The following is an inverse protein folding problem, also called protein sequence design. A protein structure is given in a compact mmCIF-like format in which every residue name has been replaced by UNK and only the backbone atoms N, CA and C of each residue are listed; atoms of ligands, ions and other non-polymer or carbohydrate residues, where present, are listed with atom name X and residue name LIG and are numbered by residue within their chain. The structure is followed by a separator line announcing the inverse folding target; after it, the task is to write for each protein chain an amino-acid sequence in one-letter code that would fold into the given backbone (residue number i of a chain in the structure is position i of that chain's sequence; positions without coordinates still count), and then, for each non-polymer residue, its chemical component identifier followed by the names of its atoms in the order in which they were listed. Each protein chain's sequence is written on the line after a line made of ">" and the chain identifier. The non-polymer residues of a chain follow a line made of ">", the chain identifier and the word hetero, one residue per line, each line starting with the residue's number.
data_IF_585837668221
#
_entry.id   IF_585837668221
#
_cell.length_a   1.000
_cell.length_b   1.000
_cell.length_c   1.000
_cell.angle_alpha   90.00
_cell.angle_beta   90.00
_cell.angle_gamma   90.00
#
_symmetry.space_group_name_H-M   'P 1'
#
loop_
_entity.id
_entity.type
_entity.pdbx_description
1 polymer ?
#
# COMPACT_ATOMS: atom_id res chain seq x y z
N UNK A 1 37.11 6.91 -30.77
CA UNK A 1 37.06 5.39 -30.63
C UNK A 1 38.43 5.28 -29.94
N UNK A 2 38.69 4.56 -28.99
CA UNK A 2 39.93 4.08 -28.03
C UNK A 2 40.82 3.76 -28.99
N UNK A 3 41.93 3.83 -29.00
CA UNK A 3 43.00 3.13 -29.58
C UNK A 3 43.40 1.66 -28.76
N UNK A 4 42.99 0.97 -27.81
CA UNK A 4 42.62 0.15 -27.21
C UNK A 4 41.36 0.13 -26.13
N UNK A 5 40.66 -1.07 -26.73
CA UNK A 5 39.30 -1.35 -26.20
C UNK A 5 39.20 -0.99 -24.87
N UNK A 6 40.16 -1.29 -23.54
CA UNK A 6 39.80 -0.59 -22.58
C UNK A 6 38.80 0.11 -22.18
N UNK A 7 38.20 -0.18 -21.02
CA UNK A 7 36.44 -0.15 -20.50
C UNK A 7 35.73 -0.40 -21.87
N UNK A 8 35.64 -1.08 -22.97
CA UNK A 8 34.51 -2.12 -23.10
C UNK A 8 34.07 -3.16 -22.35
N UNK A 9 32.78 -2.99 -22.08
CA UNK A 9 32.30 -3.58 -21.00
C UNK A 9 31.13 -4.77 -21.95
N UNK A 10 31.02 -6.40 -21.50
CA UNK A 10 30.10 -7.12 -22.24
C UNK A 10 28.85 -6.77 -21.49
N UNK A 11 27.98 -7.37 -21.73
CA UNK A 11 26.62 -7.45 -21.28
C UNK A 11 26.60 -7.69 -20.14
N UNK A 12 27.26 -7.98 -19.27
CA UNK A 12 27.00 -8.30 -17.79
C UNK A 12 28.46 -7.06 -17.18
N UNK A 13 28.51 -6.27 -17.57
CA UNK A 13 29.32 -5.11 -17.42
C UNK A 13 31.02 -5.58 -16.84
N UNK A 14 31.50 -7.11 -17.61
CA UNK A 14 32.97 -7.53 -17.46
C UNK A 14 33.88 -7.04 -18.37
N UNK A 15 35.11 -6.68 -18.17
CA UNK A 15 35.86 -6.23 -19.42
C UNK A 15 36.32 -7.52 -20.13
N UNK A 16 35.86 -7.21 -21.57
CA UNK A 16 36.12 -7.62 -22.92
C UNK A 16 37.04 -8.62 -23.30
N UNK A 17 37.59 -8.15 -23.25
CA UNK A 17 39.21 -7.86 -24.32
C UNK A 17 39.90 -6.61 -23.98
N UNK A 18 41.32 -6.45 -24.35
CA UNK A 18 42.41 -5.37 -24.58
C UNK A 18 43.20 -5.79 -25.91
N UNK A 19 42.20 -5.45 -27.01
CA UNK A 19 42.92 -5.48 -28.14
C UNK A 19 42.21 -4.71 -28.82
N UNK A 20 43.41 -3.52 -30.33
CA UNK A 20 42.94 -3.23 -31.22
C UNK A 20 42.32 -3.85 -32.47
N UNK A 21 41.32 -3.15 -32.90
CA UNK A 21 40.70 -3.72 -34.08
C UNK A 21 40.39 -2.77 -35.60
N UNK A 22 41.62 -2.94 -36.30
CA UNK A 22 40.69 -1.87 -37.42
C UNK A 22 40.18 -3.08 -38.61
N UNK A 23 40.06 -2.54 -39.74
CA UNK A 23 39.31 -2.97 -41.30
C UNK A 23 39.81 -4.24 -41.03
N UNK A 24 41.00 -4.29 -41.21
CA UNK A 24 41.78 -5.73 -41.93
C UNK A 24 43.09 -6.12 -40.86
N UNK A 25 43.35 -5.32 -39.77
CA UNK A 25 44.32 -5.77 -38.80
C UNK A 25 43.83 -5.78 -37.48
N UNK A 26 43.84 -7.12 -36.60
CA UNK A 26 44.21 -7.08 -35.23
C UNK A 26 45.62 -7.41 -34.54
N UNK A 27 45.48 -6.78 -33.71
CA UNK A 27 46.55 -6.80 -32.41
C UNK A 27 45.89 -6.73 -31.18
N UNK A 28 46.44 -8.30 -30.78
CA UNK A 28 46.26 -8.44 -29.29
C UNK A 28 47.43 -8.56 -28.33
N UNK A 29 47.49 -8.63 -27.25
CA UNK A 29 49.03 -8.87 -26.39
C UNK A 29 48.83 -10.23 -26.36
N UNK A 30 47.80 -11.89 -26.61
CA UNK A 30 47.77 -12.89 -26.19
C UNK A 30 48.01 -13.47 -28.14
N UNK A 31 47.09 -12.67 -28.75
CA UNK A 31 47.34 -13.40 -30.51
C UNK A 31 48.26 -12.79 -31.35
N UNK A 32 48.93 -11.71 -30.88
CA UNK A 32 49.93 -10.64 -31.48
C UNK A 32 49.08 -9.99 -32.29
N UNK A 33 49.80 -10.14 -34.15
CA UNK A 33 49.59 -8.72 -34.73
C UNK A 33 49.04 -9.52 -36.01
N UNK A 34 47.85 -9.78 -36.35
CA UNK A 34 46.93 -10.51 -37.95
C UNK A 34 46.45 -9.50 -38.53
N UNK A 35 46.28 -10.00 -39.86
CA UNK A 35 45.62 -9.65 -41.04
C UNK A 35 44.37 -10.56 -41.10
N UNK A 36 43.18 -9.81 -41.27
CA UNK A 36 41.81 -10.44 -41.26
C UNK A 36 41.11 -9.74 -42.42
N UNK A 37 40.67 -11.23 -43.39
CA UNK A 37 39.57 -9.98 -44.29
C UNK A 37 38.30 -11.09 -43.80
N UNK A 38 37.07 -10.60 -43.79
CA UNK A 38 35.58 -11.25 -43.84
C UNK A 38 34.78 -11.31 -45.19
N UNK A 39 33.98 -11.63 -45.62
CA UNK A 39 33.08 -11.59 -46.58
C UNK A 39 32.20 -12.40 -46.64
N UNK A 40 30.69 -11.90 -46.81
CA UNK A 40 29.68 -12.96 -47.20
C UNK A 40 28.95 -13.18 -48.43
N UNK A 41 28.72 -14.58 -48.79
CA UNK A 41 28.72 -14.87 -49.89
C UNK A 41 27.36 -15.91 -49.81
N UNK A 42 26.33 -15.30 -50.81
CA UNK A 42 25.08 -15.99 -50.55
C UNK A 42 24.81 -16.75 -49.57
N UNK A 43 24.52 -15.92 -48.34
CA UNK A 43 24.23 -17.10 -46.79
C UNK A 43 25.14 -17.33 -45.95
N UNK A 44 26.51 -17.69 -46.54
CA UNK A 44 27.86 -18.23 -46.26
C UNK A 44 29.03 -17.15 -45.96
N UNK A 45 29.33 -16.96 -44.70
CA UNK A 45 30.73 -16.31 -43.98
C UNK A 45 32.07 -16.65 -44.55
N UNK A 46 32.70 -16.55 -45.19
CA UNK A 46 33.85 -16.65 -45.74
C UNK A 46 34.73 -15.13 -44.43
N UNK A 47 36.26 -16.02 -43.62
CA UNK A 47 37.03 -15.38 -43.14
C UNK A 47 38.53 -16.18 -43.78
N UNK A 48 39.12 -14.80 -44.17
CA UNK A 48 40.52 -15.55 -44.21
C UNK A 48 41.09 -14.86 -43.14
N UNK A 49 42.41 -15.23 -42.39
CA UNK A 49 43.40 -14.46 -41.16
C UNK A 49 44.41 -15.31 -41.53
N UNK A 50 45.44 -14.54 -41.70
CA UNK A 50 47.22 -14.93 -42.02
C UNK A 50 47.24 -16.00 -40.54
N UNK A 51 47.11 -15.72 -39.39
CA UNK A 51 47.34 -16.32 -38.21
C UNK A 51 46.78 -17.82 -38.31
N UNK A 52 45.32 -17.83 -38.77
CA UNK A 52 44.26 -18.67 -38.31
C UNK A 52 43.88 -19.45 -39.51
N UNK A 53 43.94 -19.24 -40.88
CA UNK A 53 43.46 -20.06 -41.92
C UNK A 53 42.40 -19.10 -42.44
N UNK A 54 41.48 -20.10 -42.84
CA UNK A 54 40.47 -19.94 -43.93
C UNK A 54 39.16 -20.47 -43.04
N UNK A 55 38.25 -19.89 -42.79
CA UNK A 55 36.71 -20.28 -42.05
C UNK A 55 35.99 -20.03 -43.03
N UNK A 56 34.53 -21.01 -43.53
CA UNK A 56 33.72 -21.25 -44.33
C UNK A 56 32.58 -21.55 -43.16
N UNK A 57 31.26 -20.83 -43.17
CA UNK A 57 30.42 -20.78 -41.84
C UNK A 57 28.67 -20.76 -42.54
N UNK A 58 28.35 -21.22 -42.13
CA UNK A 58 26.39 -21.26 -42.54
C UNK A 58 25.95 -20.93 -41.10
N UNK A 59 24.02 -20.44 -41.21
CA UNK A 59 23.85 -21.08 -39.84
C UNK A 59 22.40 -21.34 -40.69
N UNK A 60 22.17 -22.74 -39.84
CA UNK A 60 21.49 -23.65 -40.25
C UNK A 60 19.98 -23.37 -39.43
N UNK A 61 20.29 -22.47 -38.51
CA UNK A 61 19.01 -22.49 -37.72
C UNK A 61 18.88 -21.65 -36.88
N UNK A 62 17.95 -20.82 -36.41
CA UNK A 62 18.12 -19.75 -35.05
C UNK A 62 19.11 -20.23 -34.02
N UNK A 63 19.97 -19.66 -33.69
CA UNK A 63 21.19 -19.96 -32.64
C UNK A 63 22.22 -21.32 -32.86
N UNK A 64 21.85 -21.76 -33.84
CA UNK A 64 23.01 -23.15 -34.75
C UNK A 64 23.61 -22.74 -36.03
N UNK A 65 25.14 -23.00 -35.62
CA UNK A 65 26.06 -22.01 -36.93
C UNK A 65 27.08 -23.72 -37.26
N UNK A 66 27.01 -24.16 -38.41
CA UNK A 66 27.90 -25.18 -38.99
C UNK A 66 29.29 -24.44 -39.52
N UNK A 67 30.37 -25.14 -39.51
CA UNK A 67 31.37 -24.31 -40.23
C UNK A 67 32.43 -25.17 -40.24
N UNK A 68 32.89 -24.90 -41.30
CA UNK A 68 34.39 -25.73 -41.78
C UNK A 68 35.37 -24.56 -40.80
N UNK A 69 36.57 -25.16 -40.79
CA UNK A 69 37.81 -23.90 -40.37
C UNK A 69 39.07 -24.87 -40.35
N UNK A 70 39.96 -24.78 -41.80
CA UNK A 70 40.94 -25.66 -42.07
C UNK A 70 40.72 -26.79 -42.37
N UNK A 71 39.64 -27.14 -42.71
CA UNK A 71 39.42 -28.52 -43.01
C UNK A 71 38.47 -29.16 -42.27
N UNK A 72 38.28 -28.69 -40.31
CA UNK A 72 37.89 -29.45 -39.59
C UNK A 72 36.12 -28.75 -39.44
N UNK A 73 35.65 -29.45 -39.40
CA UNK A 73 33.94 -29.56 -39.03
C UNK A 73 33.81 -29.31 -38.02
N UNK A 74 32.86 -28.18 -38.09
CA UNK A 74 32.49 -27.90 -36.38
C UNK A 74 30.80 -27.44 -36.25
N UNK A 75 30.21 -28.16 -35.41
CA UNK A 75 28.78 -27.85 -35.06
C UNK A 75 28.68 -27.14 -34.21
N UNK A 76 27.72 -25.74 -33.59
CA UNK A 76 27.89 -25.39 -32.32
C UNK A 76 26.48 -25.04 -32.38
N UNK A 77 25.60 -25.21 -31.07
CA UNK A 77 24.46 -24.57 -30.39
C UNK A 77 24.07 -23.93 -29.29
N UNK A 78 23.25 -22.69 -29.21
CA UNK A 78 23.25 -22.21 -27.96
C UNK A 78 22.08 -21.81 -27.51
N UNK A 79 21.15 -22.37 -27.05
CA UNK A 79 19.52 -22.20 -26.23
C UNK A 79 19.36 -22.20 -25.26
N UNK A 80 18.02 -21.55 -24.51
CA UNK A 80 17.72 -21.55 -23.11
C UNK A 80 18.01 -19.97 -22.61
N UNK A 81 17.37 -19.92 -21.38
CA UNK A 81 17.45 -18.30 -20.75
C UNK A 81 18.93 -18.43 -19.59
N UNK A 82 19.22 -17.11 -19.35
CA UNK A 82 20.39 -17.45 -18.51
C UNK A 82 20.69 -18.33 -17.30
N UNK A 83 19.30 -18.64 -16.57
CA UNK A 83 19.55 -20.37 -15.84
C UNK A 83 19.58 -21.26 -16.14
N UNK A 84 19.32 -21.61 -17.29
CA UNK A 84 19.82 -22.78 -17.82
C UNK A 84 20.45 -22.90 -19.08
N UNK A 85 21.65 -22.88 -19.84
CA UNK A 85 21.74 -22.98 -21.05
C UNK A 85 22.23 -24.37 -21.50
N UNK A 86 21.62 -25.08 -22.75
CA UNK A 86 21.72 -25.85 -23.62
C UNK A 86 22.93 -25.46 -24.66
N UNK A 87 23.69 -26.15 -24.55
CA UNK A 87 25.35 -25.96 -25.34
C UNK A 87 25.01 -27.00 -26.40
N UNK A 88 24.86 -26.83 -27.62
CA UNK A 88 25.18 -27.99 -28.53
C UNK A 88 26.33 -27.63 -29.18
N UNK A 89 27.27 -29.38 -29.37
CA UNK A 89 28.29 -29.54 -30.05
C UNK A 89 28.64 -30.14 -30.52
N UNK A 90 29.68 -30.72 -31.26
CA UNK A 90 29.95 -31.81 -32.33
C UNK A 90 29.67 -33.34 -31.82
N UNK A 91 30.18 -32.83 -30.31
CA UNK A 91 30.62 -34.08 -29.87
C UNK A 91 29.52 -34.48 -28.51
N UNK A 92 28.34 -33.60 -28.90
CA UNK A 92 27.08 -33.58 -28.53
C UNK A 92 26.44 -32.43 -27.21
N UNK A 93 25.62 -32.36 -26.64
CA UNK A 93 25.09 -31.20 -25.52
C UNK A 93 25.81 -31.32 -24.47
N UNK A 94 25.42 -30.34 -23.72
CA UNK A 94 25.61 -29.91 -21.72
C UNK A 94 25.05 -28.16 -21.79
N UNK A 95 24.41 -28.63 -20.40
CA UNK A 95 23.89 -27.96 -19.54
C UNK A 95 25.24 -26.88 -18.68
N UNK A 96 24.67 -25.43 -18.67
CA UNK A 96 25.32 -24.46 -17.75
C UNK A 96 24.49 -23.91 -17.49
N UNK A 97 24.83 -23.23 -15.95
CA UNK A 97 23.87 -22.21 -15.48
C UNK A 97 24.78 -20.93 -15.24
N UNK A 98 24.21 -19.70 -15.35
CA UNK A 98 25.23 -18.56 -15.26
C UNK A 98 25.33 -18.24 -13.91
N UNK A 99 26.30 -17.53 -13.62
CA UNK A 99 26.72 -17.35 -12.32
C UNK A 99 27.21 -15.56 -12.35
N UNK A 100 26.87 -14.65 -11.22
CA UNK A 100 27.51 -13.65 -11.12
C UNK A 100 29.21 -13.39 -10.83
N UNK A 101 29.76 -14.51 -10.52
CA UNK A 101 30.91 -14.96 -10.92
C UNK A 101 31.36 -15.63 -11.99
N UNK A 102 30.59 -16.22 -13.19
CA UNK A 102 31.14 -17.01 -14.23
C UNK A 102 30.06 -18.03 -14.77
N UNK A 103 30.13 -18.71 -15.21
CA UNK A 103 29.16 -20.38 -15.55
C UNK A 103 29.75 -21.86 -15.60
N UNK A 104 28.62 -22.21 -14.63
CA UNK A 104 29.36 -23.53 -14.16
C UNK A 104 28.25 -24.51 -14.98
N UNK A 105 29.42 -25.57 -15.56
CA UNK A 105 28.53 -26.26 -16.69
C UNK A 105 28.80 -27.71 -16.09
N UNK A 106 26.94 -28.21 -15.80
CA UNK A 106 26.62 -29.53 -14.95
C UNK A 106 27.13 -30.45 -15.25
N UNK A 107 27.47 -30.82 -17.00
CA UNK A 107 27.41 -32.25 -17.74
C UNK A 107 29.26 -32.48 -17.37
N UNK A 108 30.24 -31.01 -18.23
CA UNK A 108 31.45 -31.12 -18.66
C UNK A 108 31.91 -29.86 -17.71
N UNK A 109 32.76 -30.52 -16.45
CA UNK A 109 33.08 -29.80 -15.55
C UNK A 109 34.34 -28.56 -16.17
N UNK A 110 35.22 -29.61 -16.84
CA UNK A 110 36.06 -28.91 -18.12
C UNK A 110 35.47 -27.96 -18.76
N UNK A 111 34.85 -27.47 -19.21
CA UNK A 111 34.40 -26.34 -19.43
C UNK A 111 33.65 -25.44 -18.82
N UNK A 112 33.85 -25.30 -17.62
CA UNK A 112 33.47 -24.29 -16.15
C UNK A 112 33.98 -23.03 -16.53
N UNK A 113 33.68 -22.03 -15.83
CA UNK A 113 34.46 -20.64 -15.94
C UNK A 113 34.03 -19.90 -14.83
N UNK A 114 35.05 -19.07 -14.24
CA UNK A 114 34.90 -18.82 -12.83
C UNK A 114 35.94 -17.39 -12.93
N UNK A 115 35.42 -15.67 -12.84
CA UNK A 115 35.82 -14.49 -12.49
C UNK A 115 35.51 -14.12 -11.58
N UNK A 116 36.81 -13.53 -11.11
CA UNK A 116 36.51 -12.67 -9.37
C UNK A 116 38.11 -11.62 -9.56
N UNK A 117 37.70 -10.86 -9.38
CA UNK A 117 38.54 -9.53 -9.22
C UNK A 117 39.78 -9.70 -10.37
N UNK A 118 39.32 -9.16 -11.24
CA UNK A 118 40.24 -9.12 -12.80
C UNK A 118 40.51 -11.08 -13.45
N UNK A 119 40.64 -12.19 -12.33
CA UNK A 119 41.49 -13.14 -12.82
C UNK A 119 40.25 -13.99 -13.85
N UNK A 120 40.70 -14.86 -14.75
CA UNK A 120 39.85 -15.26 -15.39
C UNK A 120 40.08 -17.07 -15.17
N UNK A 121 39.72 -17.88 -14.52
CA UNK A 121 39.57 -18.86 -14.49
C UNK A 121 39.31 -20.26 -15.06
N UNK A 122 39.46 -21.28 -15.80
CA UNK A 122 38.53 -22.30 -17.05
C UNK A 122 39.00 -23.31 -16.56
N UNK A 123 37.85 -24.25 -16.80
CA UNK A 123 38.76 -25.95 -16.20
C UNK A 123 37.92 -26.14 -15.25
N UNK A 124 38.43 -27.65 -15.20
CA UNK A 124 38.21 -28.21 -13.69
C UNK A 124 38.42 -27.11 -12.25
N UNK A 125 39.32 -26.64 -11.92
CA UNK A 125 39.46 -25.86 -11.08
C UNK A 125 38.59 -24.45 -10.94
N UNK A 126 37.86 -23.64 -12.18
CA UNK A 126 36.71 -22.87 -12.76
C UNK A 126 35.55 -24.50 -11.30
N UNK A 127 35.44 -24.99 -11.88
CA UNK A 127 33.83 -25.85 -11.40
C UNK A 127 34.29 -25.71 -10.41
N UNK A 128 34.76 -26.10 -8.82
CA UNK A 128 35.23 -26.49 -7.88
C UNK A 128 35.33 -25.04 -7.10
N UNK A 129 35.46 -23.56 -7.86
CA UNK A 129 35.54 -22.36 -7.46
C UNK A 129 33.82 -21.85 -7.26
N UNK A 130 33.09 -22.60 -8.57
CA UNK A 130 31.99 -22.54 -8.79
C UNK A 130 30.93 -22.94 -7.57
N UNK A 131 31.51 -24.30 -7.15
CA UNK A 131 30.97 -25.22 -6.47
C UNK A 131 30.59 -24.39 -5.20
N UNK A 132 31.92 -24.10 -4.70
CA UNK A 132 31.86 -23.38 -3.63
C UNK A 132 31.65 -22.42 -3.26
N UNK A 133 30.78 -21.51 -4.51
CA UNK A 133 30.03 -20.12 -4.46
C UNK A 133 28.86 -21.04 -4.51
N UNK A 134 28.41 -21.29 -5.01
CA UNK A 134 27.26 -21.64 -5.43
C UNK A 134 26.33 -22.09 -3.90
N UNK A 135 27.66 -23.06 -3.20
CA UNK A 135 27.29 -23.72 -1.82
C UNK A 135 27.43 -22.41 -0.70
N UNK A 136 28.06 -21.03 -0.64
CA UNK A 136 27.64 -19.86 0.26
C UNK A 136 26.16 -19.33 -0.60
N UNK A 137 26.26 -19.32 -1.68
CA UNK A 137 24.83 -18.40 -2.16
C UNK A 137 23.84 -19.68 -1.59
N UNK A 138 23.93 -20.71 -1.57
CA UNK A 138 22.68 -21.26 -0.88
C UNK A 138 22.24 -21.35 0.45
N UNK A 139 23.58 -21.86 1.43
CA UNK A 139 23.38 -21.11 2.98
C UNK A 139 22.70 -19.52 3.39
N UNK A 140 23.38 -18.53 2.25
CA UNK A 140 22.36 -16.90 2.37
C UNK A 140 21.27 -17.05 2.13
N UNK A 141 20.91 -17.92 1.43
CA UNK A 141 19.51 -18.04 0.61
C UNK A 141 18.21 -18.76 1.64
N UNK A 142 19.07 -19.67 2.35
CA UNK A 142 18.23 -20.49 3.41
C UNK A 142 18.24 -19.75 4.69
N UNK A 143 18.91 -18.55 5.23
CA UNK A 143 19.01 -17.75 5.97
C UNK A 143 18.00 -16.48 5.66
N UNK A 144 18.08 -16.21 4.69
CA UNK A 144 17.22 -15.03 3.90
C UNK A 144 15.81 -15.78 4.31
N UNK A 145 15.61 -16.99 3.70
CA UNK A 145 14.46 -17.41 4.30
C UNK A 145 13.79 -17.56 5.54
N UNK A 146 14.75 -18.10 6.33
CA UNK A 146 14.13 -18.15 7.79
C UNK A 146 13.53 -17.10 8.35
N UNK A 147 14.90 -15.61 7.81
CA UNK A 147 14.67 -14.36 8.68
C UNK A 147 13.14 -13.86 8.03
N UNK A 148 12.98 -13.94 6.88
CA UNK A 148 11.35 -13.70 6.35
C UNK A 148 10.47 -14.48 7.13
N UNK A 149 10.34 -15.81 6.96
CA UNK A 149 9.41 -16.70 7.82
C UNK A 149 9.40 -15.82 9.09
N UNK A 150 10.24 -15.68 10.13
CA UNK A 150 10.24 -14.96 11.31
C UNK A 150 9.49 -13.64 11.36
N UNK A 151 9.87 -12.66 10.22
CA UNK A 151 9.32 -11.94 10.33
C UNK A 151 7.71 -11.77 10.10
N UNK A 152 7.32 -13.08 8.90
CA UNK A 152 5.63 -12.74 8.87
C UNK A 152 4.88 -13.60 10.35
N UNK A 153 5.54 -14.67 10.86
CA UNK A 153 5.37 -14.59 11.92
C UNK A 153 5.13 -13.40 13.02
N UNK A 154 6.05 -12.59 13.06
CA UNK A 154 6.07 -11.17 13.73
C UNK A 154 5.20 -10.79 13.03
N UNK A 155 4.12 -10.47 12.42
CA UNK A 155 3.07 -9.73 11.43
C UNK A 155 1.93 -10.33 11.75
N UNK A 156 2.31 -12.12 12.00
CA UNK A 156 0.72 -12.49 11.96
C UNK A 156 0.08 -12.60 13.54
N UNK A 157 1.23 -12.35 14.42
CA UNK A 157 1.41 -12.07 16.14
C UNK A 157 0.72 -10.88 16.38
N UNK A 158 1.27 -9.60 15.64
CA UNK A 158 0.93 -8.44 15.84
C UNK A 158 -0.76 -8.17 15.20
N UNK A 159 -1.09 -8.77 14.36
CA UNK A 159 -2.36 -8.82 13.33
C UNK A 159 -2.86 -9.25 14.87
N UNK A 160 -2.82 -10.50 15.32
CA UNK A 160 -4.04 -11.62 15.64
C UNK A 160 -3.63 -10.65 17.63
N UNK A 161 -2.69 -9.78 17.99
CA UNK A 161 -2.67 -8.66 18.89
C UNK A 161 -4.02 -7.91 18.96
N UNK A 162 -3.88 -7.30 17.92
CA UNK A 162 -4.70 -6.10 17.46
C UNK A 162 -6.34 -6.69 17.49
N UNK A 163 -6.42 -7.74 16.33
CA UNK A 163 -7.63 -8.03 16.79
C UNK A 163 -8.39 -8.19 17.85
N UNK A 164 -7.83 -9.01 19.07
CA UNK A 164 -8.11 -9.39 19.96
C UNK A 164 -8.28 -7.78 21.08
N UNK A 165 -7.58 -6.76 20.74
CA UNK A 165 -8.14 -5.67 20.82
C UNK A 165 -9.11 -4.86 20.79
N UNK A 166 -9.05 -4.70 19.52
CA UNK A 166 -10.21 -4.03 18.68
C UNK A 166 -11.58 -5.39 19.59
N UNK A 167 -11.51 -6.37 19.09
CA UNK A 167 -12.98 -6.88 19.98
C UNK A 167 -13.22 -6.60 21.13
N UNK A 168 -11.98 -6.30 22.40
CA UNK A 168 -12.53 -6.01 23.37
C UNK A 168 -12.75 -4.69 23.22
N UNK A 169 -11.91 -3.72 22.82
CA UNK A 169 -12.92 -2.42 22.51
C UNK A 169 -14.10 -2.87 22.26
N UNK A 170 -14.46 -3.31 21.44
CA UNK A 170 -15.85 -3.28 20.69
C UNK A 170 -16.84 -3.78 21.93
N UNK A 171 -16.42 -4.89 22.40
CA UNK A 171 -17.19 -5.49 23.41
C UNK A 171 -17.48 -4.56 24.83
N UNK A 172 -16.21 -4.04 24.97
CA UNK A 172 -16.66 -2.90 26.19
C UNK A 172 -17.78 -1.70 25.69
N UNK A 173 -17.60 -1.30 24.18
CA UNK A 173 -18.15 -0.51 23.70
C UNK A 173 -20.13 -0.57 23.75
N UNK A 174 -20.24 -1.65 23.81
CA UNK A 174 -21.17 -2.55 23.35
C UNK A 174 -21.88 -2.97 24.82
N UNK A 175 -21.28 -3.02 26.15
CA UNK A 175 -21.54 -2.95 27.38
C UNK A 175 -21.90 -1.36 27.83
N UNK A 176 -21.36 -0.85 27.41
CA UNK A 176 -20.92 0.63 27.99
C UNK A 176 -22.67 1.70 26.85
N UNK A 177 -23.12 1.05 25.95
CA UNK A 177 -24.22 1.61 25.17
C UNK A 177 -25.55 1.08 26.03
N UNK A 178 -26.47 2.45 25.66
CA UNK A 178 -27.78 2.38 26.36
C UNK A 178 -28.67 1.43 25.75
N UNK A 179 -28.10 1.51 24.73
CA UNK A 179 -29.85 0.26 23.71
C UNK A 179 -30.57 0.94 23.42
N UNK A 180 -30.95 2.44 23.50
CA UNK A 180 -32.39 3.38 23.13
C UNK A 180 -32.38 3.78 22.13
N UNK A 181 -33.14 3.38 21.53
CA UNK A 181 -33.88 3.59 20.06
C UNK A 181 -34.28 4.81 19.71
N UNK A 182 -34.85 5.86 18.55
CA UNK A 182 -35.37 6.54 18.64
C UNK A 182 -36.98 6.41 18.91
N UNK A 183 -37.82 5.39 19.02
CA UNK A 183 -38.77 5.22 18.93
C UNK A 183 -38.91 4.88 20.98
N UNK A 184 -37.55 4.34 21.22
CA UNK A 184 -38.28 4.49 23.02
C UNK A 184 -38.07 5.68 23.42
N UNK A 185 -37.31 6.47 22.91
CA UNK A 185 -37.28 8.59 23.54
C UNK A 185 -38.49 8.97 22.95
N UNK A 186 -39.10 8.47 21.74
CA UNK A 186 -39.83 9.34 21.28
C UNK A 186 -41.19 9.96 22.01
N UNK A 187 -42.04 9.22 22.83
CA UNK A 187 -42.84 9.19 23.70
C UNK A 187 -42.55 10.00 24.96
N UNK A 188 -41.76 9.93 25.14
CA UNK A 188 -41.38 11.05 26.55
C UNK A 188 -41.24 12.62 26.11
N UNK A 189 -40.53 12.53 25.09
CA UNK A 189 -40.14 13.64 24.55
C UNK A 189 -41.21 14.63 24.02
N UNK A 190 -42.05 13.64 23.34
CA UNK A 190 -43.71 14.56 22.85
C UNK A 190 -44.44 14.95 24.23
N UNK A 191 -44.31 14.40 25.17
CA UNK A 191 -45.08 14.27 26.31
C UNK A 191 -44.63 15.50 26.92
N UNK A 192 -43.26 15.93 26.90
CA UNK A 192 -42.43 17.01 27.72
C UNK A 192 -42.82 18.37 26.89
N UNK A 193 -42.56 18.02 25.69
CA UNK A 193 -43.26 19.25 24.74
C UNK A 193 -44.75 19.45 24.60
N UNK A 194 -45.82 18.46 24.97
CA UNK A 194 -47.29 18.98 25.03
C UNK A 194 -46.93 19.67 25.95
N UNK A 195 -46.61 19.03 27.60
CA UNK A 195 -46.80 19.97 28.89
C UNK A 195 -46.59 21.16 28.77
N UNK A 196 -45.55 21.90 27.97
CA UNK A 196 -44.77 23.30 27.50
C UNK A 196 -45.98 23.62 26.55
N UNK A 197 -46.51 23.24 25.47
CA UNK A 197 -46.99 23.71 24.68
C UNK A 197 -46.49 24.20 23.61
N UNK A 198 -45.48 23.02 23.37
CA UNK A 198 -44.43 23.90 22.66
C UNK A 198 -44.48 23.46 20.91
N UNK A 199 -44.59 23.59 19.85
CA UNK A 199 -44.49 23.37 18.36
C UNK A 199 -43.52 23.56 17.52
N UNK A 200 -42.87 22.49 17.91
CA UNK A 200 -41.60 22.39 16.99
C UNK A 200 -41.44 22.62 15.59
N UNK A 201 -42.85 22.55 14.86
CA UNK A 201 -42.90 22.91 13.29
C UNK A 201 -42.89 24.09 13.44
N UNK A 202 -43.55 25.14 13.98
CA UNK A 202 -43.80 26.88 13.93
C UNK A 202 -41.96 27.47 14.28
N UNK A 203 -41.11 26.81 14.87
CA UNK A 203 -39.58 27.29 15.28
C UNK A 203 -38.79 27.44 13.92
N UNK A 204 -37.68 28.38 13.85
CA UNK A 204 -36.83 28.41 12.75
C UNK A 204 -35.68 27.56 12.83
N UNK A 205 -35.69 27.14 11.28
CA UNK A 205 -34.24 25.72 11.51
C UNK A 205 -33.27 26.05 12.45
N UNK A 206 -32.89 27.42 12.60
CA UNK A 206 -31.71 28.16 12.91
C UNK A 206 -31.89 27.67 14.38
N UNK A 207 -33.20 27.76 15.10
CA UNK A 207 -33.35 27.63 16.75
C UNK A 207 -33.43 26.26 16.74
N UNK A 208 -33.93 25.52 16.28
CA UNK A 208 -34.18 24.12 15.98
C UNK A 208 -32.43 23.16 15.86
N UNK A 209 -31.62 24.20 15.19
CA UNK A 209 -30.20 23.33 15.16
C UNK A 209 -29.59 23.84 16.31
N UNK A 210 -29.38 25.12 16.93
CA UNK A 210 -28.52 25.64 18.09
C UNK A 210 -29.53 25.06 19.34
N UNK A 211 -31.11 24.37 19.20
CA UNK A 211 -31.74 23.20 20.36
C UNK A 211 -30.26 21.88 20.61
N UNK A 212 -30.38 21.91 19.22
CA UNK A 212 -29.62 20.41 18.83
C UNK A 212 -28.13 20.70 19.16
N UNK A 213 -27.27 21.66 18.82
CA UNK A 213 -26.35 22.34 20.03
C UNK A 213 -26.36 22.12 20.95
N UNK A 214 -27.32 22.77 21.69
CA UNK A 214 -27.06 22.66 23.02
C UNK A 214 -27.73 21.02 23.92
N UNK A 215 -28.27 20.66 23.34
CA UNK A 215 -28.66 18.76 24.05
C UNK A 215 -27.54 18.14 23.78
N UNK A 216 -26.84 17.78 22.39
CA UNK A 216 -25.72 17.02 22.35
C UNK A 216 -24.44 17.30 22.85
N UNK A 217 -24.29 18.82 22.81
CA UNK A 217 -22.97 19.24 23.25
C UNK A 217 -22.61 19.44 24.19
N UNK A 218 -23.75 20.03 25.42
CA UNK A 218 -23.82 20.45 26.73
C UNK A 218 -24.83 19.40 27.50
N UNK A 219 -25.94 19.08 27.29
CA UNK A 219 -26.49 18.28 28.00
C UNK A 219 -25.91 16.44 27.78
N UNK A 220 -25.62 16.42 26.57
CA UNK A 220 -24.55 15.03 26.36
C UNK A 220 -23.76 15.13 27.33
N UNK A 221 -22.67 15.97 27.70
CA UNK A 221 -21.68 16.22 28.50
C UNK A 221 -22.27 16.18 29.95
N UNK A 222 -23.65 16.23 30.27
CA UNK A 222 -23.74 16.48 31.62
C UNK A 222 -24.10 17.82 32.35
N UNK A 223 -23.36 19.14 31.57
CA UNK A 223 -23.35 20.09 31.74
C UNK A 223 -24.73 20.49 31.67
N UNK A 224 -25.39 22.12 32.63
CA UNK A 224 -26.75 22.72 32.62
C UNK A 224 -26.93 24.01 32.04
N UNK A 225 -25.69 24.03 31.79
CA UNK A 225 -25.42 25.58 31.43
C UNK A 225 -24.75 25.59 30.35
N UNK A 226 -24.49 26.32 28.67
CA UNK A 226 -23.56 26.20 28.05
C UNK A 226 -22.34 27.04 28.06
N UNK A 227 -21.01 26.64 27.59
CA UNK A 227 -19.95 27.54 28.15
C UNK A 227 -19.29 27.10 26.98
N UNK A 228 -19.27 28.32 25.65
CA UNK A 228 -18.35 27.41 24.20
C UNK A 228 -17.09 27.84 24.54
N UNK A 229 -16.30 27.66 25.77
CA UNK A 229 -14.74 27.26 25.65
C UNK A 229 -15.20 25.94 26.41
N UNK A 230 -15.61 25.26 27.16
CA UNK A 230 -15.65 23.97 27.85
C UNK A 230 -16.45 23.28 26.21
N UNK A 231 -17.20 23.49 25.68
CA UNK A 231 -17.70 22.85 24.34
C UNK A 231 -16.60 23.68 23.11
N UNK A 232 -15.06 23.12 23.35
CA UNK A 232 -14.49 23.48 22.34
C UNK A 232 -14.49 24.48 21.34
N UNK A 233 -15.53 25.57 21.16
CA UNK A 233 -16.03 25.84 20.55
C UNK A 233 -15.29 27.38 20.23
N UNK A 234 -14.39 27.28 21.32
CA UNK A 234 -13.41 29.10 21.63
C UNK A 234 -14.09 30.26 21.54
N UNK A 235 -13.36 31.41 20.90
CA UNK A 235 -13.94 32.41 20.85
C UNK A 235 -14.49 32.75 19.40
N UNK A 236 -15.68 33.25 19.59
CA UNK A 236 -16.23 33.60 18.35
C UNK A 236 -15.32 34.72 17.56
N UNK A 237 -14.87 34.71 16.34
CA UNK A 237 -14.38 35.44 15.33
C UNK A 237 -15.18 36.24 14.11
N UNK A 238 -16.25 35.53 13.92
CA UNK A 238 -17.16 36.42 13.09
C UNK A 238 -18.71 36.56 13.66
N UNK A 239 -19.36 37.39 13.50
CA UNK A 239 -20.56 37.73 13.85
C UNK A 239 -21.63 36.95 13.48
N UNK A 240 -21.69 36.44 12.58
CA UNK A 240 -21.91 34.47 12.66
C UNK A 240 -22.13 33.84 14.09
N UNK A 241 -20.62 33.50 14.03
CA UNK A 241 -20.61 32.74 15.51
C UNK A 241 -20.98 33.42 16.78
N UNK A 242 -21.14 34.72 16.93
CA UNK A 242 -21.36 35.42 18.01
C UNK A 242 -23.05 35.05 17.95
N UNK A 243 -23.63 35.24 16.88
CA UNK A 243 -25.45 34.81 16.94
C UNK A 243 -25.65 33.04 17.22
N UNK A 244 -24.40 32.25 16.89
CA UNK A 244 -25.24 31.17 17.16
C UNK A 244 -24.76 31.02 18.94
N UNK A 245 -23.90 31.37 18.92
CA UNK A 245 -24.31 30.88 20.66
C UNK A 245 -24.25 31.74 21.46
N UNK A 246 -25.46 32.90 21.18
CA UNK A 246 -26.39 33.45 21.64
C UNK A 246 -27.45 32.91 21.52
N UNK A 247 -28.21 32.34 20.19
CA UNK A 247 -28.81 31.14 20.17
C UNK A 247 -28.67 29.88 20.83
N UNK A 248 -27.89 29.46 21.17
CA UNK A 248 -27.54 28.13 21.56
C UNK A 248 -27.87 28.30 23.39
N UNK A 249 -27.11 29.38 23.37
CA UNK A 249 -27.61 29.94 24.97
C UNK A 249 -29.16 29.97 25.43
N UNK A 250 -29.88 30.66 24.05
CA UNK A 250 -31.19 30.73 24.61
C UNK A 250 -32.38 29.59 24.51
N UNK A 251 -31.74 29.37 23.63
CA UNK A 251 -32.31 27.50 23.16
C UNK A 251 -32.43 27.13 24.51
N UNK A 252 -30.52 26.25 25.13
CA UNK A 252 -30.74 26.26 26.12
C UNK A 252 -31.49 26.11 27.28
N UNK A 253 -31.27 27.61 27.49
CA UNK A 253 -32.37 28.03 28.70
C UNK A 253 -33.87 27.49 28.53
N UNK A 254 -34.36 27.22 27.37
CA UNK A 254 -35.93 27.21 27.42
C UNK A 254 -35.68 25.56 27.41
N UNK A 255 -34.84 24.70 26.97
CA UNK A 255 -34.79 23.39 26.62
C UNK A 255 -34.53 22.48 28.50
N UNK A 256 -33.62 23.35 28.93
CA UNK A 256 -33.46 23.54 30.40
C UNK A 256 -34.82 23.35 31.08
N UNK A 257 -35.46 24.30 30.58
CA UNK A 257 -36.76 24.46 31.80
C UNK A 257 -38.00 23.35 31.44
N UNK A 258 -37.91 22.90 30.03
CA UNK A 258 -38.71 21.53 29.42
C UNK A 258 -38.43 20.36 30.19
N UNK A 259 -36.93 19.90 30.57
CA UNK A 259 -36.21 19.10 31.11
C UNK A 259 -36.86 19.10 32.61
N UNK A 260 -36.46 20.15 33.44
CA UNK A 260 -36.86 20.11 34.65
C UNK A 260 -38.27 20.51 34.94
N UNK A 261 -39.05 19.99 34.52
CA UNK A 261 -40.32 19.70 34.88
C UNK A 261 -41.04 18.08 34.54
N UNK A 262 -39.67 17.26 34.36
CA UNK A 262 -39.67 15.68 34.29
C UNK A 262 -39.69 14.96 35.63
N UNK A 263 -40.53 13.84 35.71
CA UNK A 263 -40.27 13.38 37.11
C UNK A 263 -39.02 12.20 37.00
N UNK A 264 -38.35 11.99 36.66
CA UNK A 264 -36.69 11.74 36.86
C UNK A 264 -35.75 12.92 36.27
N UNK A 265 -35.05 13.09 36.93
CA UNK A 265 -33.53 13.86 36.75
C UNK A 265 -32.43 13.24 36.29
N UNK A 266 -32.28 11.83 36.53
CA UNK A 266 -31.41 10.56 36.51
C UNK A 266 -31.57 10.21 35.24
N UNK A 267 -32.81 9.84 34.63
CA UNK A 267 -32.72 9.59 33.54
C UNK A 267 -32.52 10.38 31.55
N UNK A 268 -31.87 9.53 31.34
CA UNK A 268 -31.22 10.25 30.09
C UNK A 268 -32.45 10.25 28.77
N UNK A 269 -33.61 9.71 29.02
CA UNK A 269 -34.93 9.78 27.70
C UNK A 269 -35.20 10.69 27.76
N UNK A 270 -35.80 11.51 28.81
CA UNK A 270 -36.16 12.98 28.39
C UNK A 270 -35.97 14.08 27.52
N UNK A 271 -33.77 14.04 27.67
CA UNK A 271 -32.89 14.62 26.56
C UNK A 271 -32.99 13.88 25.33
N UNK A 272 -33.32 12.56 25.24
CA UNK A 272 -32.85 12.24 23.77
C UNK A 272 -34.53 12.15 23.51
N UNK A 273 -35.40 12.20 24.11
CA UNK A 273 -36.89 12.62 23.39
C UNK A 273 -37.14 13.75 23.00
N UNK A 274 -36.76 14.65 23.54
CA UNK A 274 -36.66 16.25 23.55
C UNK A 274 -35.60 16.72 21.99
N UNK A 275 -34.34 15.67 22.46
CA UNK A 275 -33.46 16.13 20.88
C UNK A 275 -33.67 15.19 19.85
N UNK A 276 -34.35 14.30 19.53
CA UNK A 276 -34.95 13.40 18.53
C UNK A 276 -36.06 13.99 18.00
N UNK A 277 -37.70 15.47 18.43
CA UNK A 277 -38.26 16.06 18.09
C UNK A 277 -37.67 17.27 17.65
N UNK A 278 -36.48 18.00 18.16
CA UNK A 278 -35.71 18.74 17.51
C UNK A 278 -35.39 18.07 15.99
N UNK A 279 -34.60 17.02 16.07
CA UNK A 279 -33.91 16.79 14.79
C UNK A 279 -34.92 16.61 14.25
N UNK A 280 -35.73 15.69 14.37
CA UNK A 280 -37.13 15.16 13.51
C UNK A 280 -37.63 16.99 12.62
N UNK A 281 -38.02 17.69 13.69
CA UNK A 281 -38.41 18.96 13.31
C UNK A 281 -37.91 19.64 12.00
N UNK A 282 -36.22 19.91 12.56
CA UNK A 282 -35.10 20.31 11.52
C UNK A 282 -35.24 19.22 10.65
N UNK A 283 -35.40 18.16 10.34
CA UNK A 283 -34.96 17.26 9.26
C UNK A 283 -36.26 17.44 8.22
N UNK A 284 -37.53 18.11 8.74
CA UNK A 284 -38.80 18.44 7.50
C UNK A 284 -38.38 19.51 6.79
N UNK A 285 -37.66 20.62 7.16
CA UNK A 285 -37.41 22.07 6.69
C UNK A 285 -36.16 22.34 6.11
N UNK A 286 -34.97 21.16 6.12
CA UNK A 286 -33.80 21.24 5.47
C UNK A 286 -33.41 19.79 4.69
N UNK A 287 -32.74 20.28 3.63
CA UNK A 287 -32.65 19.12 2.39
C UNK A 287 -31.53 18.00 2.87
N UNK A 288 -31.74 16.99 2.27
CA UNK A 288 -30.55 15.72 3.06
C UNK A 288 -29.25 16.62 2.56
N UNK A 289 -28.59 17.08 1.89
CA UNK A 289 -27.41 17.85 2.02
C UNK A 289 -27.24 17.91 3.94
N UNK A 290 -28.03 19.18 4.28
CA UNK A 290 -28.10 19.89 5.51
C UNK A 290 -28.51 18.83 6.47
N UNK A 291 -29.30 17.84 6.37
CA UNK A 291 -29.09 16.86 7.19
C UNK A 291 -27.95 16.31 7.55
N UNK A 292 -26.88 15.85 6.64
CA UNK A 292 -25.72 15.17 6.86
C UNK A 292 -24.69 15.87 7.42
N UNK A 293 -24.41 17.39 7.38
CA UNK A 293 -24.00 18.44 7.51
C UNK A 293 -23.93 18.69 8.41
N UNK A 294 -25.45 18.47 9.36
CA UNK A 294 -26.05 19.07 10.50
C UNK A 294 -25.47 17.96 10.97
N UNK A 295 -25.33 16.37 11.05
CA UNK A 295 -25.19 15.38 11.42
C UNK A 295 -23.28 15.56 11.79
N UNK A 296 -22.81 15.59 10.85
CA UNK A 296 -21.38 15.54 10.86
C UNK A 296 -20.76 17.19 11.82
N UNK A 297 -21.14 18.25 11.63
CA UNK A 297 -20.95 19.14 12.29
C UNK A 297 -21.53 18.56 14.42
N UNK A 298 -22.29 18.38 14.18
CA UNK A 298 -22.79 17.68 15.63
C UNK A 298 -21.63 16.90 15.74
N UNK A 299 -21.18 16.11 15.15
CA UNK A 299 -20.25 14.97 15.91
C UNK A 299 -18.88 15.74 15.96
N UNK A 300 -18.59 16.25 15.05
CA UNK A 300 -17.32 17.38 15.58
C UNK A 300 -17.46 17.73 16.50
N UNK A 301 -18.92 18.59 16.89
CA UNK A 301 -18.35 19.16 18.05
C UNK A 301 -18.50 18.36 19.14
N UNK A 302 -18.88 17.54 19.22
CA UNK A 302 -18.80 16.35 20.23
C UNK A 302 -17.30 16.33 20.77
N UNK A 303 -16.43 15.58 19.38
CA UNK A 303 -15.32 15.96 19.36
C UNK A 303 -13.77 17.09 19.91
N UNK A 304 -14.37 18.14 19.82
CA UNK A 304 -13.85 19.04 20.16
C UNK A 304 -13.55 19.56 21.45
N UNK A 305 -14.60 18.99 22.32
CA UNK A 305 -14.43 18.82 23.65
C UNK A 305 -13.57 17.94 24.11
N UNK A 306 -12.94 17.46 23.66
CA UNK A 306 -12.63 15.46 24.04
C UNK A 306 -13.45 14.59 23.66
N UNK A 307 -13.25 12.79 23.98
CA UNK A 307 -13.54 12.03 23.67
C UNK A 307 -15.46 12.00 24.05
N UNK A 308 -15.76 11.43 22.79
CA UNK A 308 -17.53 11.13 23.23
C UNK A 308 -17.96 10.21 24.63
N UNK A 309 -18.57 11.10 25.13
CA UNK A 309 -19.46 10.45 26.39
C UNK A 309 -20.64 9.17 25.93
N UNK A 310 -20.74 8.01 26.74
CA UNK A 310 -21.67 7.12 26.06
C UNK A 310 -23.28 7.28 25.86
N UNK A 311 -23.42 8.86 26.43
CA UNK A 311 -24.47 9.61 25.84
C UNK A 311 -24.76 10.03 25.08
N UNK A 312 -23.29 10.48 24.74
CA UNK A 312 -23.18 11.35 23.27
C UNK A 312 -22.88 10.45 21.77
N UNK A 313 -22.11 9.60 22.55
CA UNK A 313 -22.45 7.93 21.10
C UNK A 313 -24.75 7.79 20.97
N UNK A 314 -24.79 7.48 21.83
CA UNK A 314 -26.25 7.25 21.92
C UNK A 314 -27.13 8.45 21.18
N UNK A 315 -26.99 9.66 21.53
CA UNK A 315 -27.18 10.76 20.66
C UNK A 315 -26.72 10.83 19.05
N UNK A 316 -26.02 10.45 18.93
CA UNK A 316 -25.45 10.56 17.47
C UNK A 316 -26.34 9.69 17.16
N UNK A 317 -26.41 8.25 17.21
CA UNK A 317 -26.73 6.93 16.86
C UNK A 317 -28.36 7.24 16.53
N UNK A 318 -29.62 7.91 17.77
CA UNK A 318 -30.35 8.53 17.52
C UNK A 318 -30.57 9.57 16.82
N UNK A 319 -29.60 10.71 16.55
CA UNK A 319 -29.75 11.72 15.20
C UNK A 319 -29.74 11.60 14.04
N UNK A 320 -28.65 10.57 13.97
CA UNK A 320 -28.88 9.87 12.64
C UNK A 320 -30.47 8.93 11.61
N UNK A 321 -30.93 8.52 12.96
CA UNK A 321 -32.28 7.81 12.54
C UNK A 321 -33.29 9.19 12.43
N UNK A 322 -33.30 10.21 13.21
CA UNK A 322 -34.29 11.12 13.07
C UNK A 322 -34.01 11.63 12.56
N UNK A 323 -32.36 12.34 12.00
CA UNK A 323 -32.65 13.30 11.02
C UNK A 323 -32.81 12.22 9.37
N UNK A 324 -32.80 10.75 9.14
CA UNK A 324 -33.07 10.20 8.54
C UNK A 324 -32.17 10.30 7.31
N UNK A 325 -30.47 9.80 7.87
CA UNK A 325 -29.51 10.24 7.09
C UNK A 325 -28.50 8.78 6.88
N UNK A 326 -28.57 8.38 6.15
CA UNK A 326 -28.00 7.02 5.44
C UNK A 326 -26.36 6.74 5.45
N UNK A 327 -25.83 6.68 6.68
CA UNK A 327 -24.64 6.47 6.52
C UNK A 327 -23.94 5.28 5.30
N UNK A 328 -23.62 5.39 4.54
CA UNK A 328 -23.04 4.17 3.50
C UNK A 328 -21.42 4.53 4.41
N UNK A 329 -20.66 3.26 4.90
CA UNK A 329 -19.37 3.03 5.40
C UNK A 329 -18.79 2.46 3.84
N UNK A 330 -18.24 3.23 3.20
CA UNK A 330 -17.25 3.25 2.16
C UNK A 330 -16.46 1.39 2.71
N UNK A 331 -16.92 0.95 2.02
CA UNK A 331 -16.52 -0.45 1.29
C UNK A 331 -17.14 -1.78 1.70
N UNK A 332 -18.99 -0.92 1.99
CA UNK A 332 -19.84 -1.84 1.26
C UNK A 332 -20.24 -1.46 -0.18
N UNK A 333 -19.85 -2.27 -0.82
CA UNK A 333 -20.24 -2.25 -2.15
C UNK A 333 -20.02 -3.70 -2.79
#
# INVERSE_FOLDING_TARGET
>A
MGLLKIGEKDQDGRQKRIEHTGKYLRASRTGGVSLRAHTRVSGVNVTGNTSHGVRVSTRLAKNTQVAFQNGRFILRGRYGSDAAKLNLSKSGGSVSTKTPVGAFNWVRPGRSSFKMAGVHVRGHKAAYMQAVYLLFAMVAALISVVVQAVGLAFRGLGWGVQAIVARREQARQDQERLGLTASDVAGEGRSILQAHGVYLDEEPHRDLFAGLVFTVVCLGRGWTRFDPNAAGMGAPERAGDHALLDDVQSAGEQISRWLQSGSDTESPIPTLGVMHHLATALARKVDASTRAETLLSLDDACLAAGPRTILQDEMIDILTESLGVDVLLEGER
#
